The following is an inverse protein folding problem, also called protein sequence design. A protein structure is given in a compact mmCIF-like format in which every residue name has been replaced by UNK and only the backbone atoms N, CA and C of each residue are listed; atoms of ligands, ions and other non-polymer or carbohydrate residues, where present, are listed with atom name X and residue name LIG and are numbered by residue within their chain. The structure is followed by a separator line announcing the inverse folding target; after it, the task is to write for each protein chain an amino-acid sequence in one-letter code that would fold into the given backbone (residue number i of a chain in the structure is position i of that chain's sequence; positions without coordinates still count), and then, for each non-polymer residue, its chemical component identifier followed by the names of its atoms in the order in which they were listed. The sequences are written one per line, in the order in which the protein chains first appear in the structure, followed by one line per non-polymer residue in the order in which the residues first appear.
data_IF_217596861942
#
_entry.id   IF_217596861942
#
_cell.length_a   1.000
_cell.length_b   1.000
_cell.length_c   1.000
_cell.angle_alpha   90.00
_cell.angle_beta   90.00
_cell.angle_gamma   90.00
#
_symmetry.space_group_name_H-M   'P 1'
#
loop_
_entity.id
_entity.type
_entity.pdbx_description
1 polymer ?
#
# COMPACT_ATOMS: atom_id res chain seq x y z
N UNK A 1 -46.68 17.08 -28.56
CA UNK A 1 -46.56 16.70 -26.63
C UNK A 1 -46.01 15.56 -26.80
N UNK A 2 -45.19 14.69 -26.62
CA UNK A 2 -45.12 13.61 -25.65
C UNK A 2 -45.51 13.69 -24.39
N UNK A 3 -45.91 12.81 -23.59
CA UNK A 3 -46.15 13.02 -21.91
C UNK A 3 -45.17 12.81 -20.96
N UNK A 4 -45.10 13.05 -20.20
CA UNK A 4 -43.51 13.30 -19.51
C UNK A 4 -43.94 12.03 -18.47
N UNK A 5 -42.42 11.19 -18.69
CA UNK A 5 -42.63 10.21 -17.87
C UNK A 5 -42.01 10.90 -16.40
N UNK A 6 -43.04 10.19 -15.16
CA UNK A 6 -42.77 10.27 -14.07
C UNK A 6 -41.60 9.79 -13.85
N UNK A 7 -41.21 10.36 -12.84
CA UNK A 7 -39.68 9.96 -11.97
C UNK A 7 -40.19 8.56 -11.45
N UNK A 8 -38.80 7.33 -11.98
CA UNK A 8 -39.21 6.42 -10.78
C UNK A 8 -38.22 6.68 -9.88
N UNK A 9 -38.83 5.99 -8.64
CA UNK A 9 -38.02 6.31 -7.21
C UNK A 9 -36.51 5.67 -7.49
N UNK A 10 -35.32 5.71 -7.08
CA UNK A 10 -34.11 5.41 -6.91
C UNK A 10 -34.22 3.79 -6.89
N UNK A 11 -33.37 3.52 -7.42
CA UNK A 11 -32.82 1.70 -7.01
C UNK A 11 -32.84 1.52 -6.06
N UNK A 12 -31.99 2.79 -5.16
CA UNK A 12 -31.34 2.77 -3.53
C UNK A 12 -32.50 2.82 -2.86
N UNK A 13 -33.07 4.01 -2.96
CA UNK A 13 -34.31 3.99 -2.59
C UNK A 13 -35.62 3.06 -2.07
N UNK A 14 -35.48 2.47 -3.03
CA UNK A 14 -36.53 1.06 -2.64
C UNK A 14 -35.50 0.01 -2.16
N UNK A 15 -34.38 -0.43 -2.34
CA UNK A 15 -33.80 -1.05 -1.73
C UNK A 15 -33.67 -0.91 0.04
N UNK A 16 -33.78 0.61 0.48
CA UNK A 16 -33.92 0.94 1.78
C UNK A 16 -35.16 0.82 2.16
N UNK A 17 -36.81 0.68 1.71
CA UNK A 17 -37.64 0.85 1.98
C UNK A 17 -37.90 -0.80 1.92
N UNK A 18 -37.29 -1.54 1.19
CA UNK A 18 -37.43 -2.92 1.45
C UNK A 18 -36.68 -3.36 2.82
N UNK A 19 -35.36 -2.99 2.90
CA UNK A 19 -34.75 -3.25 4.37
C UNK A 19 -35.42 -2.85 5.45
N UNK A 20 -36.41 -1.93 5.40
CA UNK A 20 -36.93 -1.40 6.64
C UNK A 20 -38.37 -2.30 6.67
N UNK A 21 -38.98 -2.69 5.20
CA UNK A 21 -39.96 -3.59 5.36
C UNK A 21 -39.57 -5.15 6.11
N UNK A 22 -38.64 -5.54 5.49
CA UNK A 22 -38.02 -6.79 6.39
C UNK A 22 -37.56 -6.64 8.32
N UNK A 23 -36.95 -5.30 8.55
CA UNK A 23 -36.37 -5.09 9.92
C UNK A 23 -38.20 -4.98 10.72
N UNK A 24 -39.21 -4.30 9.94
CA UNK A 24 -40.08 -4.23 10.83
C UNK A 24 -41.12 -5.86 10.80
N UNK A 25 -41.01 -6.22 9.64
CA UNK A 25 -41.77 -7.81 9.82
C UNK A 25 -41.20 -8.83 10.77
N UNK A 26 -39.39 -8.28 11.08
CA UNK A 26 -38.60 -9.08 11.82
C UNK A 26 -38.69 -8.28 13.39
N UNK A 27 -39.11 -7.01 13.52
CA UNK A 27 -39.16 -6.70 14.61
C UNK A 27 -39.96 -7.87 15.81
N UNK A 28 -39.04 -7.34 16.95
CA UNK A 28 -39.61 -8.38 18.32
C UNK A 28 -39.03 -10.26 18.10
N UNK A 29 -38.75 -10.18 16.70
CA UNK A 29 -37.83 -11.60 16.95
C UNK A 29 -36.10 -11.15 17.35
N UNK A 30 -35.69 -10.34 17.53
CA UNK A 30 -34.19 -10.13 17.34
C UNK A 30 -33.88 -10.62 18.73
N UNK A 31 -34.64 -10.37 19.82
CA UNK A 31 -33.78 -11.47 20.85
C UNK A 31 -33.87 -12.90 21.24
N UNK A 32 -34.58 -13.39 19.84
CA UNK A 32 -34.47 -15.02 19.84
C UNK A 32 -33.30 -15.38 18.49
N UNK A 33 -32.81 -14.89 17.69
CA UNK A 33 -31.97 -15.19 16.73
C UNK A 33 -30.63 -15.94 16.62
N UNK A 34 -30.92 -16.78 17.19
CA UNK A 34 -30.05 -17.89 18.08
C UNK A 34 -30.42 -18.77 17.48
N UNK A 35 -32.05 -19.01 17.43
CA UNK A 35 -32.86 -20.65 17.13
C UNK A 35 -33.10 -20.13 16.10
N UNK A 36 -32.60 -21.88 15.30
CA UNK A 36 -32.42 -22.04 13.57
C UNK A 36 -33.86 -22.31 13.18
N UNK A 37 -35.11 -22.04 13.93
CA UNK A 37 -36.44 -22.11 13.26
C UNK A 37 -36.67 -20.37 12.99
N UNK A 38 -36.00 -19.50 14.07
CA UNK A 38 -36.42 -18.02 13.98
C UNK A 38 -35.59 -17.80 13.02
N UNK A 39 -33.99 -18.24 12.60
CA UNK A 39 -33.61 -17.54 11.26
C UNK A 39 -34.14 -18.52 10.26
N UNK A 40 -34.69 -19.76 10.14
CA UNK A 40 -35.17 -19.75 8.81
C UNK A 40 -36.35 -19.09 8.77
N UNK A 41 -37.19 -18.22 9.88
CA UNK A 41 -38.53 -17.60 9.29
C UNK A 41 -38.26 -16.00 9.01
N UNK A 42 -37.08 -15.74 9.24
CA UNK A 42 -36.54 -14.40 8.89
C UNK A 42 -35.82 -14.75 7.34
N UNK A 43 -35.20 -15.34 7.25
CA UNK A 43 -35.02 -15.41 5.83
C UNK A 43 -36.21 -15.98 4.81
N UNK A 44 -37.32 -16.61 5.56
CA UNK A 44 -38.51 -16.93 4.12
C UNK A 44 -39.16 -15.43 4.35
N UNK A 45 -39.30 -14.52 5.41
CA UNK A 45 -39.77 -13.66 5.51
C UNK A 45 -38.97 -12.47 4.44
N UNK A 46 -37.64 -12.26 4.33
CA UNK A 46 -36.97 -11.59 3.51
C UNK A 46 -36.88 -12.17 2.27
N UNK A 47 -37.02 -13.14 2.08
CA UNK A 47 -37.04 -13.85 0.50
C UNK A 47 -38.39 -13.38 0.30
N UNK A 48 -39.35 -13.37 1.01
CA UNK A 48 -41.08 -13.03 0.28
C UNK A 48 -40.61 -11.60 0.06
N UNK A 49 -40.03 -10.87 1.31
CA UNK A 49 -40.19 -9.06 0.53
C UNK A 49 -39.56 -8.93 -0.82
N UNK A 50 -37.85 -9.61 -0.48
CA UNK A 50 -37.41 -9.39 -1.43
C UNK A 50 -37.43 -9.44 -3.25
N UNK A 51 -38.28 -11.13 -3.20
CA UNK A 51 -38.89 -11.84 -3.90
C UNK A 51 -40.25 -11.06 -4.93
N UNK A 52 -41.36 -10.48 -4.00
CA UNK A 52 -42.20 -9.23 -3.97
C UNK A 52 -41.96 -8.36 -4.91
N UNK A 53 -41.28 -7.94 -5.65
CA UNK A 53 -41.00 -6.75 -6.40
C UNK A 53 -40.27 -7.18 -7.64
N UNK A 54 -40.34 -8.38 -7.79
CA UNK A 54 -39.33 -8.98 -9.40
C UNK A 54 -41.07 -8.21 -10.51
N UNK A 55 -40.71 -7.38 -11.20
CA UNK A 55 -41.71 -7.68 -12.26
C UNK A 55 -41.50 -8.62 -13.27
N UNK A 56 -42.69 -8.88 -14.11
CA UNK A 56 -42.57 -9.46 -14.95
C UNK A 56 -41.56 -9.45 -15.97
N UNK A 57 -41.02 -8.30 -15.98
CA UNK A 57 -39.82 -7.67 -16.82
C UNK A 57 -38.43 -8.01 -16.52
N UNK A 58 -38.27 -8.16 -14.99
CA UNK A 58 -36.91 -8.42 -14.51
C UNK A 58 -36.65 -10.03 -13.92
N UNK A 59 -37.77 -10.61 -14.52
CA UNK A 59 -37.77 -12.15 -14.15
C UNK A 59 -37.59 -12.73 -15.52
N UNK A 60 -37.93 -12.10 -17.01
CA UNK A 60 -37.46 -12.18 -18.39
C UNK A 60 -36.26 -11.70 -18.76
N UNK A 61 -35.68 -11.15 -17.97
CA UNK A 61 -34.29 -10.09 -18.34
C UNK A 61 -33.47 -11.54 -17.70
N UNK A 62 -33.78 -12.10 -15.94
CA UNK A 62 -32.80 -13.11 -15.33
C UNK A 62 -32.67 -14.28 -16.51
N UNK A 63 -33.70 -14.90 -16.58
CA UNK A 63 -34.35 -16.02 -17.67
C UNK A 63 -33.53 -15.54 -18.76
N UNK A 64 -33.55 -15.08 -19.57
CA UNK A 64 -32.83 -14.45 -20.89
C UNK A 64 -31.07 -13.95 -20.47
N UNK A 65 -31.22 -13.86 -19.40
CA UNK A 65 -29.37 -13.65 -19.34
C UNK A 65 -28.73 -14.94 -18.96
N UNK A 66 -29.96 -15.96 -17.99
CA UNK A 66 -29.17 -17.62 -17.46
C UNK A 66 -29.24 -18.22 -18.94
N UNK A 67 -29.72 -18.08 -20.15
CA UNK A 67 -29.87 -18.31 -20.98
C UNK A 67 -29.17 -18.46 -22.06
N UNK A 68 -28.30 -17.01 -22.19
CA UNK A 68 -26.95 -16.42 -23.02
C UNK A 68 -25.97 -17.33 -22.28
N UNK A 69 -25.81 -17.23 -20.74
CA UNK A 69 -24.84 -17.98 -20.08
C UNK A 69 -24.52 -19.06 -20.19
N UNK A 70 -25.42 -20.04 -20.68
CA UNK A 70 -26.14 -21.39 -21.02
C UNK A 70 -25.47 -21.90 -22.45
N UNK A 71 -26.04 -21.37 -23.09
CA UNK A 71 -25.00 -21.22 -24.65
C UNK A 71 -23.93 -20.81 -24.82
N UNK A 72 -23.40 -19.76 -24.29
CA UNK A 72 -21.63 -19.09 -23.91
C UNK A 72 -21.07 -20.47 -23.79
N UNK A 73 -21.19 -20.77 -22.48
CA UNK A 73 -21.10 -22.24 -21.73
C UNK A 73 -20.69 -23.39 -23.12
N UNK A 74 -21.56 -23.60 -23.83
CA UNK A 74 -21.92 -24.59 -24.94
C UNK A 74 -20.89 -24.75 -25.93
N UNK A 75 -20.72 -23.28 -25.89
CA UNK A 75 -19.73 -22.88 -27.67
C UNK A 75 -18.33 -23.09 -27.18
N UNK A 76 -18.25 -22.62 -25.86
CA UNK A 76 -16.47 -22.80 -25.15
C UNK A 76 -16.26 -24.32 -24.68
N UNK A 77 -17.56 -25.34 -24.63
CA UNK A 77 -17.19 -26.58 -24.31
C UNK A 77 -17.10 -27.06 -25.52
N UNK A 78 -17.79 -26.97 -26.92
CA UNK A 78 -17.56 -27.33 -28.19
C UNK A 78 -16.18 -26.79 -28.99
N UNK A 79 -16.04 -25.73 -28.55
CA UNK A 79 -14.60 -24.99 -29.24
C UNK A 79 -13.05 -25.83 -28.40
N UNK A 80 -13.33 -26.39 -27.11
CA UNK A 80 -12.65 -27.19 -26.23
C UNK A 80 -12.71 -28.34 -27.02
N UNK A 81 -13.48 -29.25 -27.27
CA UNK A 81 -13.35 -30.22 -27.66
C UNK A 81 -12.84 -30.14 -29.24
N UNK A 82 -13.42 -29.21 -29.93
CA UNK A 82 -12.48 -29.09 -31.35
C UNK A 82 -10.89 -28.63 -30.98
N UNK A 83 -11.16 -28.30 -30.36
CA UNK A 83 -9.41 -27.61 -30.04
C UNK A 83 -8.50 -29.01 -29.96
N UNK A 84 -8.53 -29.79 -29.28
CA UNK A 84 -8.27 -31.12 -29.05
C UNK A 84 -8.48 -32.10 -30.42
N UNK A 85 -8.94 -32.52 -30.78
CA UNK A 85 -8.56 -32.80 -32.43
C UNK A 85 -7.32 -32.29 -33.30
N UNK A 86 -6.38 -30.99 -32.80
CA UNK A 86 -5.49 -30.65 -33.41
C UNK A 86 -4.55 -31.08 -32.97
N UNK A 87 -3.96 -31.96 -33.54
CA UNK A 87 -2.64 -32.59 -33.34
C UNK A 87 -1.24 -32.05 -34.02
N UNK A 88 -0.58 -31.79 -33.52
CA UNK A 88 0.76 -30.99 -33.77
C UNK A 88 1.98 -31.85 -34.39
N UNK A 89 1.97 -31.93 -35.65
CA UNK A 89 3.33 -33.09 -36.21
C UNK A 89 4.50 -32.68 -35.58
N UNK A 90 5.16 -34.08 -35.38
CA UNK A 90 6.82 -33.20 -34.33
C UNK A 90 7.24 -33.18 -35.33
N UNK A 91 8.23 -32.35 -34.92
CA UNK A 91 9.29 -31.34 -36.63
C UNK A 91 10.18 -32.57 -36.88
N UNK A 92 10.58 -32.66 -37.97
CA UNK A 92 11.94 -33.85 -38.69
C UNK A 92 12.95 -32.86 -38.34
N UNK A 93 13.69 -33.75 -37.95
CA UNK A 93 15.13 -33.71 -37.05
C UNK A 93 15.54 -33.09 -39.05
N UNK A 94 16.51 -31.53 -37.97
CA UNK A 94 17.26 -30.41 -39.07
C UNK A 94 16.01 -29.25 -39.96
N UNK A 95 15.14 -29.48 -39.48
CA UNK A 95 14.34 -28.18 -39.62
C UNK A 95 13.97 -27.22 -38.14
N UNK A 96 14.78 -25.81 -38.49
CA UNK A 96 14.36 -25.09 -37.11
C UNK A 96 13.12 -25.64 -36.72
N UNK A 97 12.86 -25.34 -35.56
CA UNK A 97 11.05 -25.29 -35.31
C UNK A 97 10.34 -24.05 -35.70
N UNK A 98 11.00 -23.28 -35.70
CA UNK A 98 10.30 -21.38 -35.84
C UNK A 98 9.84 -21.04 -37.41
N UNK A 99 10.40 -22.22 -38.15
CA UNK A 99 10.30 -22.19 -39.57
C UNK A 99 8.77 -22.83 -39.90
N UNK A 100 8.46 -23.56 -39.58
CA UNK A 100 6.83 -24.41 -39.48
C UNK A 100 5.57 -23.86 -38.85
N UNK A 101 5.31 -23.46 -39.52
CA UNK A 101 3.81 -22.51 -38.73
C UNK A 101 2.96 -23.37 -38.21
N UNK A 102 2.50 -23.01 -36.89
CA UNK A 102 1.47 -23.53 -36.17
C UNK A 102 0.59 -23.92 -36.40
N UNK A 103 -0.42 -25.27 -36.58
CA UNK A 103 -1.41 -25.67 -36.85
C UNK A 103 -2.23 -24.85 -36.04
N UNK A 104 -2.22 -25.02 -34.91
CA UNK A 104 -3.15 -24.07 -33.88
C UNK A 104 -3.50 -22.87 -34.25
N UNK A 105 -2.80 -22.54 -34.79
CA UNK A 105 -2.46 -20.89 -35.21
C UNK A 105 -3.46 -20.69 -36.70
N UNK A 106 -2.92 -21.78 -37.13
CA UNK A 106 -3.69 -21.97 -38.99
C UNK A 106 -5.34 -21.72 -38.49
N UNK A 107 -5.89 -22.81 -37.15
CA UNK A 107 -6.72 -22.75 -36.59
C UNK A 107 -7.49 -21.91 -35.71
N UNK A 108 -6.52 -20.96 -35.41
CA UNK A 108 -7.18 -19.49 -34.60
C UNK A 108 -7.37 -20.16 -33.14
N UNK A 109 -6.79 -21.37 -32.80
CA UNK A 109 -6.99 -21.62 -31.37
C UNK A 109 -5.66 -21.66 -30.46
N UNK A 110 -4.38 -21.06 -30.81
CA UNK A 110 -3.70 -21.29 -30.41
C UNK A 110 -3.58 -20.64 -29.04
N UNK A 111 -2.91 -21.21 -28.23
CA UNK A 111 -3.27 -20.30 -26.49
C UNK A 111 -1.61 -19.35 -26.01
N UNK A 112 -0.86 -19.39 -27.22
CA UNK A 112 0.58 -18.39 -26.75
C UNK A 112 0.36 -17.43 -27.12
N UNK A 113 0.81 -16.59 -25.89
CA UNK A 113 0.58 -15.27 -25.51
C UNK A 113 1.67 -14.23 -26.08
N UNK A 114 1.72 -13.14 -26.92
CA UNK A 114 2.54 -12.35 -27.20
C UNK A 114 3.36 -12.01 -26.53
N UNK A 115 4.70 -12.17 -26.48
CA UNK A 115 5.88 -11.39 -25.40
C UNK A 115 5.52 -10.07 -25.17
N UNK A 116 5.42 -9.04 -26.37
CA UNK A 116 5.48 -7.68 -26.30
C UNK A 116 3.83 -7.44 -25.24
N UNK A 117 3.34 -7.89 -25.18
CA UNK A 117 2.00 -7.54 -25.04
C UNK A 117 1.97 -7.85 -23.48
N UNK A 118 2.93 -8.62 -22.83
CA UNK A 118 3.30 -8.79 -21.77
C UNK A 118 4.16 -8.09 -21.25
N UNK A 119 5.10 -7.74 -21.87
CA UNK A 119 6.16 -6.44 -21.92
C UNK A 119 5.56 -4.99 -21.54
N UNK A 120 4.41 -4.81 -22.35
CA UNK A 120 3.13 -3.59 -22.44
C UNK A 120 2.60 -3.70 -21.29
N UNK A 121 2.53 -4.54 -20.37
CA UNK A 121 1.23 -4.79 -19.20
C UNK A 121 2.40 -4.50 -18.08
N UNK A 122 3.36 -5.08 -18.43
CA UNK A 122 4.01 -5.08 -17.01
C UNK A 122 4.56 -3.42 -16.82
N UNK A 123 5.04 -2.90 -18.24
CA UNK A 123 5.43 -1.38 -18.64
C UNK A 123 4.22 -0.49 -18.18
N UNK A 124 2.69 -1.18 -17.96
CA UNK A 124 2.13 -0.62 -17.85
C UNK A 124 1.71 0.45 -19.02
N UNK A 125 2.05 0.52 -20.65
CA UNK A 125 2.08 1.05 -21.60
C UNK A 125 1.15 0.39 -22.52
N UNK A 126 0.12 -0.55 -21.72
CA UNK A 126 -1.28 -1.02 -22.28
C UNK A 126 -2.65 0.00 -22.65
N UNK A 127 -2.94 0.31 -23.98
CA UNK A 127 -3.96 1.04 -23.67
C UNK A 127 -4.74 1.37 -25.23
N UNK A 128 -5.09 2.39 -25.74
CA UNK A 128 -6.05 2.19 -27.01
C UNK A 128 -5.56 2.82 -28.12
N UNK A 129 -4.12 3.05 -27.85
CA UNK A 129 -3.21 3.98 -28.74
C UNK A 129 -1.62 2.39 -28.71
N UNK A 130 -2.12 1.46 -28.13
CA UNK A 130 -0.90 0.22 -27.75
C UNK A 130 -1.23 -0.60 -29.27
N UNK A 131 -0.18 -0.19 -30.12
CA UNK A 131 0.38 -1.17 -31.40
C UNK A 131 1.23 -2.20 -31.41
N UNK A 132 0.63 -3.69 -31.01
CA UNK A 132 1.79 -4.64 -30.87
C UNK A 132 2.88 -4.23 -31.95
N UNK A 133 4.27 -4.05 -31.70
CA UNK A 133 5.46 -4.05 -32.60
C UNK A 133 5.66 -5.32 -33.45
N UNK A 134 5.02 -6.60 -33.02
CA UNK A 134 4.91 -8.30 -33.95
C UNK A 134 3.74 -8.09 -34.81
N UNK A 135 3.42 -7.02 -35.48
CA UNK A 135 2.72 -6.97 -36.35
C UNK A 135 0.87 -6.21 -36.02
N UNK A 136 0.78 -5.49 -35.36
CA UNK A 136 -0.07 -4.59 -34.84
C UNK A 136 -1.47 -5.37 -34.60
N UNK A 137 -2.27 -5.80 -35.47
CA UNK A 137 -3.59 -5.87 -34.91
C UNK A 137 -3.38 -7.48 -35.64
N UNK A 138 -2.72 -7.52 -36.51
CA UNK A 138 -2.66 -9.13 -36.91
C UNK A 138 -1.34 -9.61 -36.77
N UNK A 139 -0.76 -9.77 -34.86
CA UNK A 139 0.07 -10.16 -34.46
C UNK A 139 -0.09 -11.72 -34.52
N UNK A 140 1.05 -12.82 -34.80
CA UNK A 140 1.10 -14.38 -34.60
C UNK A 140 0.11 -14.73 -33.24
N UNK A 141 0.28 -13.73 -32.14
CA UNK A 141 0.32 -13.83 -31.22
C UNK A 141 -0.93 -13.84 -30.19
N UNK A 142 -1.34 -14.30 -29.58
CA UNK A 142 -2.55 -13.76 -28.52
C UNK A 142 -2.71 -12.90 -28.00
N UNK A 143 -2.74 -11.49 -28.07
CA UNK A 143 -3.35 -10.12 -26.96
C UNK A 143 -4.48 -10.28 -25.92
N UNK A 144 -4.12 -11.07 -25.60
CA UNK A 144 -5.07 -11.89 -24.01
C UNK A 144 -4.23 -11.88 -22.76
N UNK A 145 -4.18 -11.85 -21.59
CA UNK A 145 -3.60 -12.70 -20.46
C UNK A 145 -3.67 -13.86 -20.50
N UNK A 146 -3.47 -14.63 -19.93
CA UNK A 146 -3.25 -16.44 -19.94
C UNK A 146 -3.96 -15.98 -18.85
N UNK A 147 -4.97 -17.65 -18.93
CA UNK A 147 -6.05 -17.61 -17.27
C UNK A 147 -4.82 -17.95 -16.27
N UNK A 148 -5.22 -17.48 -14.91
CA UNK A 148 -4.47 -17.46 -13.89
C UNK A 148 -3.65 -16.32 -13.81
N UNK A 149 -2.98 -15.36 -14.87
CA UNK A 149 -2.14 -14.05 -14.48
C UNK A 149 -2.49 -13.44 -13.72
N UNK A 150 -2.04 -13.04 -12.61
CA UNK A 150 -3.01 -11.88 -11.59
C UNK A 150 -1.55 -10.57 -11.66
N UNK A 151 -1.83 -9.56 -11.70
CA UNK A 151 -1.28 -8.80 -12.17
C UNK A 151 -0.66 -8.05 -11.25
N UNK A 152 0.34 -8.01 -10.71
CA UNK A 152 1.15 -7.53 -9.89
C UNK A 152 0.77 -6.06 -9.83
N UNK A 153 0.54 -5.34 -8.70
CA UNK A 153 0.23 -3.64 -8.72
C UNK A 153 1.35 -3.41 -8.60
N UNK A 154 1.72 -2.21 -8.96
CA UNK A 154 3.16 -1.18 -9.19
C UNK A 154 3.59 -1.21 -7.60
N UNK A 155 2.75 -0.90 -6.83
CA UNK A 155 3.54 -1.21 -5.45
C UNK A 155 4.18 -2.67 -4.86
N UNK A 156 3.41 -3.70 -5.27
CA UNK A 156 3.73 -5.07 -4.94
C UNK A 156 5.13 -5.27 -5.89
N UNK A 157 4.86 -5.17 -7.00
CA UNK A 157 6.69 -5.26 -7.81
C UNK A 157 7.54 -4.15 -7.10
N UNK A 158 7.47 -2.89 -6.66
CA UNK A 158 8.39 -1.69 -6.47
C UNK A 158 8.63 -2.37 -4.88
N UNK A 159 7.66 -3.18 -4.50
CA UNK A 159 8.03 -3.78 -2.65
C UNK A 159 9.05 -4.96 -3.39
N UNK A 160 8.87 -6.15 -4.38
CA UNK A 160 9.76 -7.36 -4.27
C UNK A 160 10.84 -6.73 -5.00
N UNK A 161 11.08 -5.79 -5.75
CA UNK A 161 12.27 -5.01 -6.22
C UNK A 161 13.20 -4.82 -4.78
N UNK A 162 12.44 -3.88 -4.05
CA UNK A 162 13.22 -3.18 -2.69
C UNK A 162 13.66 -4.75 -1.83
N UNK A 163 12.68 -5.37 -1.42
CA UNK A 163 13.17 -7.19 -0.89
C UNK A 163 14.28 -7.58 -1.30
N UNK A 164 14.53 -7.76 -3.07
CA UNK A 164 15.31 -8.11 -3.60
C UNK A 164 16.68 -7.31 -3.56
N UNK A 165 16.66 -6.06 -2.79
CA UNK A 165 18.16 -5.29 -2.74
C UNK A 165 18.05 -5.88 -1.46
N UNK A 166 17.21 -5.82 -0.60
CA UNK A 166 17.60 -5.99 0.80
C UNK A 166 17.87 -7.60 1.26
N UNK A 167 17.67 -8.27 0.05
CA UNK A 167 18.04 -9.80 0.39
C UNK A 167 19.28 -10.00 -0.05
N UNK A 168 20.16 -8.91 -0.82
CA UNK A 168 21.80 -9.05 -1.01
C UNK A 168 22.59 -9.00 0.37
N UNK A 169 22.75 -10.00 0.80
CA UNK A 169 23.41 -9.58 2.05
C UNK A 169 24.90 -8.87 1.97
N UNK A 170 24.97 -8.45 3.21
CA UNK A 170 26.19 -7.51 3.81
C UNK A 170 27.49 -8.35 2.80
N UNK A 171 27.42 -9.34 3.16
CA UNK A 171 28.92 -10.56 2.72
C UNK A 171 28.59 -10.04 1.21
N UNK A 172 27.59 -9.84 0.34
CA UNK A 172 27.95 -9.88 -1.37
C UNK A 172 27.90 -8.97 -1.50
N UNK A 173 27.82 -7.90 -0.84
CA UNK A 173 27.84 -6.24 -1.04
C UNK A 173 29.41 -5.98 -0.65
N UNK A 174 29.86 -6.67 0.16
CA UNK A 174 31.78 -6.84 0.86
C UNK A 174 32.62 -7.36 -0.44
N UNK A 175 31.89 -8.61 -0.82
CA UNK A 175 32.61 -9.28 -2.08
C UNK A 175 32.91 -8.45 -3.54
N UNK A 176 31.45 -7.98 -3.75
CA UNK A 176 31.87 -6.79 -4.75
C UNK A 176 32.33 -5.67 -4.71
N UNK A 177 32.62 -4.87 -3.46
CA UNK A 177 33.28 -4.43 -3.18
C UNK A 177 35.21 -4.85 -3.18
N UNK A 178 35.42 -5.66 -2.59
CA UNK A 178 36.38 -6.23 -2.89
C UNK A 178 37.13 -6.63 -4.12
N UNK A 179 36.12 -6.92 -4.52
CA UNK A 179 36.53 -7.69 -6.52
C UNK A 179 36.90 -5.59 -7.16
N UNK A 180 35.98 -4.89 -6.90
CA UNK A 180 35.96 -3.20 -7.34
C UNK A 180 37.26 -2.87 -6.97
N UNK A 181 37.85 -3.10 -5.85
CA UNK A 181 39.32 -2.48 -5.32
C UNK A 181 40.48 -3.38 -5.83
N UNK A 182 40.39 -4.54 -6.29
CA UNK A 182 41.34 -5.60 -6.84
C UNK A 182 42.61 -5.64 -6.00
N UNK A 183 43.62 -6.31 -6.28
CA UNK A 183 44.62 -7.40 -5.45
C UNK A 183 45.49 -6.04 -4.86
N UNK A 184 45.36 -4.64 -5.38
CA UNK A 184 46.62 -3.75 -5.31
C UNK A 184 45.89 -2.43 -4.72
N UNK A 185 44.65 -2.60 -4.59
CA UNK A 185 43.88 -0.71 -4.67
C UNK A 185 43.90 -0.34 -3.07
N UNK A 186 44.70 -0.47 -2.28
CA UNK A 186 44.20 -0.38 -0.76
C UNK A 186 45.60 0.52 -0.23
N UNK A 187 45.25 1.62 0.42
CA UNK A 187 46.12 2.31 1.49
C UNK A 187 46.30 0.99 2.82
N UNK A 188 47.89 1.18 3.36
CA UNK A 188 47.62 0.12 4.51
C UNK A 188 47.30 1.02 5.96
N UNK A 189 46.78 0.52 6.64
CA UNK A 189 46.32 1.27 7.50
C UNK A 189 47.16 0.98 8.78
N UNK A 190 47.80 2.34 8.63
CA UNK A 190 48.78 2.96 10.09
C UNK A 190 48.05 4.05 10.60
N UNK A 191 48.81 3.71 12.25
CA UNK A 191 47.88 5.04 13.14
C UNK A 191 48.21 6.25 12.48
N UNK A 192 49.00 6.68 11.72
CA UNK A 192 48.80 8.34 11.07
C UNK A 192 47.58 8.13 10.00
N UNK A 193 47.55 7.03 9.02
CA UNK A 193 46.47 7.09 8.17
C UNK A 193 44.86 7.06 9.07
N UNK A 194 45.12 6.40 10.13
CA UNK A 194 43.80 6.43 10.71
C UNK A 194 43.49 7.37 11.17
N UNK A 195 44.11 8.35 11.98
CA UNK A 195 44.19 9.56 12.75
C UNK A 195 43.72 10.43 11.49
N UNK A 196 44.42 10.31 10.31
CA UNK A 196 43.80 11.59 9.27
C UNK A 196 42.66 11.38 8.91
N UNK A 197 42.22 10.09 8.68
CA UNK A 197 40.81 9.78 8.18
C UNK A 197 39.96 10.03 9.36
N UNK A 198 40.21 9.75 10.68
CA UNK A 198 39.37 10.39 11.93
C UNK A 198 39.37 11.71 11.88
N UNK A 199 40.04 12.31 12.01
CA UNK A 199 39.76 13.49 11.36
C UNK A 199 39.39 14.39 10.67
N UNK A 200 39.49 13.43 9.65
CA UNK A 200 38.88 14.30 7.79
C UNK A 200 36.93 13.56 7.91
N UNK A 201 36.79 12.44 8.44
CA UNK A 201 35.21 11.94 8.87
C UNK A 201 34.69 13.05 10.18
N UNK A 202 35.25 13.41 10.87
CA UNK A 202 35.04 14.58 12.37
C UNK A 202 34.64 15.62 11.32
N UNK A 203 35.55 16.32 10.60
CA UNK A 203 35.24 17.36 9.89
C UNK A 203 33.96 17.21 8.85
N UNK A 204 34.39 16.27 8.16
CA UNK A 204 32.63 15.64 7.30
C UNK A 204 31.74 15.85 8.05
N UNK A 205 31.58 15.17 9.27
CA UNK A 205 30.30 15.39 10.24
C UNK A 205 29.56 16.65 10.61
N UNK A 206 31.01 16.99 10.79
CA UNK A 206 30.45 19.17 11.21
C UNK A 206 30.10 19.54 10.38
N UNK A 207 31.03 19.45 8.69
CA UNK A 207 30.80 20.61 7.86
C UNK A 207 29.01 20.25 7.47
N UNK A 208 28.37 18.93 7.46
CA UNK A 208 27.60 18.43 7.14
C UNK A 208 26.31 19.08 8.26
N UNK A 209 26.42 18.19 9.34
CA UNK A 209 26.02 19.42 10.55
C UNK A 209 25.58 20.76 10.28
N UNK A 210 26.38 21.89 10.30
CA UNK A 210 26.77 22.94 9.89
C UNK A 210 25.60 23.51 8.78
N UNK A 211 26.09 22.63 7.91
CA UNK A 211 25.17 22.72 6.31
C UNK A 211 23.62 22.27 6.87
N UNK A 212 23.07 21.33 7.63
CA UNK A 212 21.90 21.05 8.07
C UNK A 212 21.49 22.04 8.81
N UNK A 213 22.11 22.87 9.97
CA UNK A 213 21.89 24.06 10.54
C UNK A 213 21.82 25.04 10.11
N UNK A 214 22.24 25.14 8.69
CA UNK A 214 22.09 26.52 7.68
C UNK A 214 20.79 26.42 6.85
N UNK A 215 20.70 25.08 6.14
CA UNK A 215 19.53 25.06 5.31
C UNK A 215 18.12 25.03 6.82
N UNK A 216 18.37 24.54 7.91
CA UNK A 216 17.08 24.26 8.79
C UNK A 216 16.79 26.08 9.26
N UNK A 217 17.98 26.82 9.25
CA UNK A 217 18.16 27.95 9.80
C UNK A 217 17.32 29.09 8.35
N UNK A 218 17.51 28.45 6.79
CA UNK A 218 17.15 28.99 6.02
C UNK A 218 15.90 28.85 6.00
N UNK A 219 15.46 27.68 5.90
CA UNK A 219 13.71 27.29 6.12
C UNK A 219 13.38 27.74 7.21
N UNK A 220 13.60 28.01 8.30
CA UNK A 220 12.84 29.00 9.07
C UNK A 220 12.83 30.36 9.46
N UNK A 221 13.83 31.50 8.30
CA UNK A 221 13.80 32.02 8.33
C UNK A 221 14.13 33.28 8.72
N UNK A 222 15.43 32.48 9.91
CA UNK A 222 16.03 32.93 11.59
C UNK A 222 14.93 33.10 12.45
N UNK A 223 13.97 32.78 12.31
CA UNK A 223 12.72 32.76 13.13
C UNK A 223 11.73 31.81 13.63
N UNK A 224 12.33 30.64 13.38
CA UNK A 224 11.79 29.06 13.89
C UNK A 224 11.97 29.64 15.74
N UNK A 225 10.93 28.99 16.34
CA UNK A 225 11.30 28.87 17.83
C UNK A 225 12.34 28.13 17.96
N UNK A 226 13.50 28.32 18.64
CA UNK A 226 14.75 27.53 18.62
C UNK A 226 14.07 26.22 20.12
N UNK A 227 14.41 25.16 19.61
CA UNK A 227 14.24 23.84 21.03
C UNK A 227 14.69 25.02 22.16
N UNK A 228 14.24 24.91 23.50
CA UNK A 228 14.36 25.09 24.85
C UNK A 228 15.99 25.00 25.09
N UNK A 229 16.67 23.85 24.59
CA UNK A 229 17.85 23.13 24.93
C UNK A 229 18.69 24.01 24.19
N UNK A 230 18.04 24.42 22.63
CA UNK A 230 18.99 25.05 21.60
C UNK A 230 18.93 27.05 22.33
N UNK A 231 18.13 27.31 22.57
CA UNK A 231 17.73 28.28 23.62
C UNK A 231 19.53 28.32 24.87
N UNK A 232 19.51 27.50 25.52
CA UNK A 232 20.09 27.47 26.81
C UNK A 232 21.42 27.00 26.31
N UNK A 233 21.73 26.58 25.09
CA UNK A 233 23.56 26.52 24.42
C UNK A 233 23.73 28.00 23.35
N UNK A 234 23.00 28.88 23.28
CA UNK A 234 23.27 30.10 22.33
C UNK A 234 23.20 31.15 23.64
N UNK A 235 22.76 30.74 24.85
CA UNK A 235 23.16 32.14 25.66
C UNK A 235 22.58 31.86 27.35
N UNK A 236 22.99 30.81 28.04
CA UNK A 236 22.63 30.56 29.24
C UNK A 236 22.51 31.90 30.33
N UNK A 237 22.52 32.84 29.71
CA UNK A 237 22.61 33.66 30.62
C UNK A 237 20.83 34.46 30.66
N UNK A 238 20.30 34.11 29.45
CA UNK A 238 18.83 34.07 28.93
C UNK A 238 18.16 33.65 29.95
N UNK A 239 18.68 32.11 30.76
CA UNK A 239 17.54 31.80 31.49
C UNK A 239 17.65 31.55 33.29
N UNK A 240 18.27 32.93 33.55
CA UNK A 240 18.43 33.35 34.69
C UNK A 240 16.56 33.31 35.50
N UNK A 241 16.45 32.57 35.86
CA UNK A 241 14.70 32.74 36.78
C UNK A 241 15.50 34.00 37.31
N UNK A 242 14.48 35.27 37.97
CA UNK A 242 14.45 36.06 39.04
C UNK A 242 13.72 35.66 39.90
N UNK A 243 14.60 36.15 41.05
CA UNK A 243 14.28 35.41 42.65
C UNK A 243 12.40 35.50 42.60
N UNK A 244 11.85 36.76 42.20
CA UNK A 244 10.29 37.15 42.01
C UNK A 244 9.59 36.66 41.23
N UNK A 245 9.72 35.71 41.05
CA UNK A 245 8.96 34.94 40.14
C UNK A 245 8.20 33.94 40.89
N UNK A 246 8.40 33.59 42.02
CA UNK A 246 7.31 33.03 42.85
C UNK A 246 6.18 33.48 43.81
N UNK A 247 6.18 35.01 43.73
CA UNK A 247 5.21 36.14 44.16
C UNK A 247 4.06 36.26 43.78
N UNK A 248 4.42 36.25 42.12
CA UNK A 248 3.02 36.82 41.34
C UNK A 248 1.83 35.66 41.14
N UNK A 249 1.17 35.62 42.06
CA UNK A 249 0.46 34.58 42.36
C UNK A 249 -0.96 34.88 41.05
N UNK A 250 -0.96 34.36 40.29
CA UNK A 250 -1.77 34.12 38.92
C UNK A 250 -3.04 33.93 39.13
N UNK A 251 -3.48 35.42 39.07
CA UNK A 251 -5.25 35.96 38.97
C UNK A 251 -6.24 34.63 38.08
N UNK A 252 -6.00 33.21 38.16
CA UNK A 252 -7.00 32.37 37.40
C UNK A 252 -8.28 33.31 37.14
N UNK A 253 -8.46 33.76 35.94
CA UNK A 253 -9.49 34.07 35.55
C UNK A 253 -11.06 32.84 35.95
N UNK A 254 -11.39 32.94 36.59
CA UNK A 254 -12.89 31.75 36.68
C UNK A 254 -13.66 32.62 36.04
N UNK A 255 -13.68 31.77 34.75
CA UNK A 255 -15.45 32.10 34.50
C UNK A 255 -16.12 31.23 35.13
N UNK A 256 -17.20 31.19 35.75
CA UNK A 256 -18.29 30.77 36.57
C UNK A 256 -18.61 29.12 35.91
N UNK A 257 -18.66 28.54 36.90
CA UNK A 257 -19.54 27.44 36.98
C UNK A 257 -19.97 26.55 35.78
N UNK A 258 -19.61 25.32 35.69
CA UNK A 258 -20.11 23.93 35.72
C UNK A 258 -19.22 23.04 35.28
N UNK A 259 -18.52 22.15 35.95
CA UNK A 259 -18.20 20.67 36.10
C UNK A 259 -17.07 20.49 37.43
N UNK A 260 -18.18 19.27 37.68
CA UNK A 260 -17.48 19.00 39.03
C UNK A 260 -16.40 17.40 38.71
N UNK A 261 -14.74 17.75 38.60
CA UNK A 261 -14.06 16.69 38.30
C UNK A 261 -12.93 17.47 38.56
N UNK A 262 -12.50 16.77 39.60
CA UNK A 262 -10.93 16.89 40.78
C UNK A 262 -9.79 16.17 39.99
N UNK A 263 -9.16 17.28 39.37
CA UNK A 263 -8.27 17.35 38.80
C UNK A 263 -7.02 15.79 39.35
N UNK A 264 -7.01 14.75 39.51
CA UNK A 264 -6.02 14.23 39.53
C UNK A 264 -5.12 13.78 38.92
N UNK A 265 -3.96 13.92 38.78
CA UNK A 265 -2.23 13.87 38.58
C UNK A 265 -2.78 12.57 37.33
N UNK A 266 -2.42 12.61 36.15
CA UNK A 266 -2.44 12.09 34.92
C UNK A 266 -1.17 10.69 35.48
N UNK A 267 -1.43 9.64 35.25
CA UNK A 267 -0.60 8.32 35.35
C UNK A 267 0.62 8.46 35.02
N UNK A 268 0.59 9.16 33.59
CA UNK A 268 1.63 9.27 33.64
C UNK A 268 2.76 10.33 33.91
N UNK A 269 2.28 11.34 34.26
CA UNK A 269 2.98 12.56 35.00
C UNK A 269 3.89 11.56 36.46
N UNK A 270 2.88 10.86 36.97
CA UNK A 270 3.28 10.10 38.61
C UNK A 270 4.25 9.00 38.35
N UNK A 271 4.06 8.44 36.54
CA UNK A 271 5.32 7.40 36.20
C UNK A 271 6.60 8.26 36.08
N UNK A 272 6.56 9.64 35.70
CA UNK A 272 7.84 9.99 35.11
C UNK A 272 8.36 10.30 36.41
N UNK A 273 7.72 11.17 37.60
CA UNK A 273 8.55 11.37 38.86
C UNK A 273 8.90 10.32 39.91
N UNK A 274 8.81 9.07 39.02
CA UNK A 274 9.69 7.53 39.68
C UNK A 274 10.25 7.01 38.90
N UNK A 275 10.72 7.51 38.05
CA UNK A 275 11.78 6.91 37.10
C UNK A 275 13.12 7.73 37.34
N UNK A 276 13.77 6.93 37.84
CA UNK A 276 15.35 7.22 38.39
C UNK A 276 16.14 8.04 37.04
N UNK A 277 16.27 9.27 37.45
CA UNK A 277 17.53 9.87 36.50
C UNK A 277 18.54 9.25 36.10
N UNK A 278 19.15 8.43 36.95
CA UNK A 278 20.55 7.63 36.55
C UNK A 278 20.27 6.85 35.48
N UNK A 279 18.89 6.25 35.34
CA UNK A 279 19.03 5.49 34.12
C UNK A 279 18.87 5.73 32.54
N UNK A 280 18.76 7.18 32.39
CA UNK A 280 19.08 8.21 31.24
C UNK A 280 20.66 8.05 31.29
N UNK A 281 21.18 7.26 30.46
CA UNK A 281 23.10 7.75 29.98
C UNK A 281 23.26 9.17 29.57
N UNK A 282 23.52 9.77 30.77
CA UNK A 282 23.85 11.22 30.41
C UNK A 282 25.04 10.94 29.05
N UNK A 283 24.83 12.03 28.59
CA UNK A 283 25.48 12.32 27.01
C UNK A 283 27.04 11.96 27.30
N UNK A 284 27.61 11.62 26.16
CA UNK A 284 29.09 11.15 26.37
C UNK A 284 30.24 11.80 26.48
N UNK A 285 29.91 13.13 27.20
CA UNK A 285 30.63 13.92 27.78
C UNK A 285 31.60 13.95 28.97
N UNK A 286 31.45 12.95 30.14
CA UNK A 286 32.27 12.62 31.04
C UNK A 286 33.73 11.81 30.91
N UNK A 287 33.77 10.88 29.21
CA UNK A 287 35.04 10.65 28.71
C UNK A 287 36.50 12.05 28.74
N UNK A 288 35.94 12.45 28.68
CA UNK A 288 37.76 13.84 28.83
C UNK A 288 37.87 14.39 30.13
N UNK A 289 37.16 13.82 31.03
CA UNK A 289 37.87 14.01 32.74
C UNK A 289 39.01 12.65 32.82
N UNK A 290 39.04 11.61 31.92
CA UNK A 290 40.03 10.38 31.90
C UNK A 290 41.10 10.42 31.38
N UNK A 291 41.95 11.76 31.17
CA UNK A 291 42.92 12.29 30.36
C UNK A 291 43.67 13.18 31.27
N UNK A 292 44.26 12.40 32.71
CA UNK A 292 45.48 12.90 33.55
C UNK A 292 45.96 11.75 33.58
#
# INVERSE_FOLDING_TARGET
MPPKKQAQPSKKAEQKRKEKLIEDKTFGLKNKNKSSKVQKYVQEVAKQVKAGGQTRADRLKAEAAAAKKKDKNSDDVLKSLFAAAITQPKVPPGVDPKSIVCEFFKAGVCTKVCKYFLDAIEKSLYGWFWVCPNGGTACKYRHALPPGYVFKSKKDRDAEKSKKVDDISIEEIIEQQRAKLGPTGGTPVTAETLAAYKKEKLERKRVEEEKRLKEEAKKTGGRGPMSGRALFTYDPTLFRDDADADEDRYSVHSYNEDDDDEAKPSAVDAAAAVMDKSLYLQDADDLESLKE
#
